data_IF_886377293140
#
_entry.id   IF_886377293140
#
_cell.length_a   1.000
_cell.length_b   1.000
_cell.length_c   1.000
_cell.angle_alpha   90.00
_cell.angle_beta   90.00
_cell.angle_gamma   90.00
#
_symmetry.space_group_name_H-M   'P 1'
#
loop_
_entity.id
_entity.type
_entity.pdbx_description
1 polymer ?
#
# COMPACT_ATOMS: atom_id res chain seq x y z
N UNK A 1 27.12 13.14 -4.61
CA UNK A 1 26.32 12.01 -5.24
C UNK A 1 24.92 12.78 -5.05
N UNK A 2 23.99 12.87 -6.01
CA UNK A 2 22.69 13.40 -5.81
C UNK A 2 21.39 12.45 -5.71
N UNK A 3 21.54 12.24 -4.53
CA UNK A 3 20.08 10.94 -4.11
C UNK A 3 19.28 11.39 -4.73
N UNK A 4 18.39 11.00 -5.58
CA UNK A 4 17.08 11.02 -6.47
C UNK A 4 16.27 10.68 -5.32
N UNK A 5 14.96 11.45 -4.31
CA UNK A 5 14.42 11.30 -4.18
C UNK A 5 13.35 10.35 -4.59
N UNK A 6 12.67 8.89 -4.43
CA UNK A 6 11.42 8.29 -5.07
C UNK A 6 10.66 8.51 -4.64
N UNK A 7 9.55 9.33 -4.68
CA UNK A 7 8.11 9.04 -4.59
C UNK A 7 7.71 7.63 -3.67
N UNK A 8 6.64 7.67 -3.04
CA UNK A 8 6.28 6.27 -2.13
C UNK A 8 5.65 5.74 -2.64
N UNK A 9 5.12 4.74 -3.13
CA UNK A 9 5.11 3.79 -4.11
C UNK A 9 3.73 3.10 -3.05
N UNK A 10 2.59 3.46 -3.27
CA UNK A 10 1.50 2.62 -2.72
C UNK A 10 1.02 1.67 -3.26
N UNK A 11 0.49 0.92 -2.49
CA UNK A 11 0.51 -1.15 -2.43
C UNK A 11 -0.62 -0.76 -3.65
N UNK A 12 -1.78 -0.32 -4.02
CA UNK A 12 -2.50 -0.14 -5.12
C UNK A 12 -1.63 -0.24 -6.42
N UNK A 13 -0.74 0.32 -6.51
CA UNK A 13 0.42 0.75 -7.47
C UNK A 13 0.79 -1.12 -7.91
N UNK A 14 1.33 -1.43 -6.82
CA UNK A 14 1.76 -2.73 -7.03
C UNK A 14 0.84 -3.83 -7.33
N UNK A 15 -0.48 -3.71 -6.65
CA UNK A 15 -1.18 -4.92 -7.13
C UNK A 15 -1.83 -4.98 -8.64
N UNK A 16 -1.98 -3.15 -9.38
CA UNK A 16 -2.05 -3.28 -10.40
C UNK A 16 -1.19 -3.57 -11.71
N UNK A 17 0.36 -3.21 -11.01
CA UNK A 17 1.52 -3.61 -12.40
C UNK A 17 2.05 -4.77 -12.03
N UNK A 18 2.29 -5.34 -10.71
CA UNK A 18 3.23 -6.38 -10.97
C UNK A 18 1.67 -7.60 -10.50
N UNK A 19 0.59 -7.34 -10.54
CA UNK A 19 -0.01 -9.03 -10.51
C UNK A 19 -1.59 -8.59 -11.58
N UNK A 20 -2.18 -7.33 -11.64
CA UNK A 20 -3.24 -7.94 -12.38
C UNK A 20 -2.81 -7.58 -13.59
N UNK A 21 -2.16 -6.75 -14.30
CA UNK A 21 -1.42 -6.36 -15.69
C UNK A 21 -1.22 -7.71 -16.34
N UNK A 22 0.21 -8.36 -15.34
CA UNK A 22 0.38 -9.73 -15.75
C UNK A 22 -0.20 -10.97 -15.65
N UNK A 23 -0.86 -11.10 -15.29
CA UNK A 23 -1.73 -12.17 -14.90
C UNK A 23 -3.17 -12.28 -15.91
N UNK A 24 -3.43 -10.45 -16.04
CA UNK A 24 -4.85 -10.46 -17.39
C UNK A 24 -6.00 -11.17 -16.08
N UNK A 25 -6.01 -10.14 -14.91
CA UNK A 25 -7.20 -10.30 -14.13
C UNK A 25 -7.56 -8.77 -13.78
N UNK A 26 -9.24 -8.89 -14.36
CA UNK A 26 -9.68 -7.52 -14.32
C UNK A 26 -9.80 -6.59 -12.32
N UNK A 27 -10.25 -5.74 -12.34
CA UNK A 27 -10.30 -5.43 -10.60
C UNK A 27 -11.57 -5.77 -10.37
N UNK A 28 -12.54 -5.92 -11.19
CA UNK A 28 -14.03 -6.41 -10.75
C UNK A 28 -13.57 -8.10 -10.76
N UNK A 29 -13.21 -8.85 -11.91
CA UNK A 29 -13.07 -10.11 -11.10
C UNK A 29 -12.41 -10.83 -9.97
N UNK A 30 -10.72 -9.60 -9.51
CA UNK A 30 -10.25 -9.74 -8.18
C UNK A 30 -11.41 -9.41 -7.19
N UNK A 31 -12.21 -8.68 -7.43
CA UNK A 31 -12.99 -8.18 -6.30
C UNK A 31 -14.06 -9.41 -5.74
N UNK A 32 -14.88 -9.90 -7.02
CA UNK A 32 -15.90 -10.88 -7.05
C UNK A 32 -14.66 -12.00 -6.21
N UNK A 33 -13.77 -12.70 -6.78
CA UNK A 33 -13.00 -13.99 -6.37
C UNK A 33 -12.47 -13.69 -4.89
N UNK A 34 -12.07 -12.34 -4.15
CA UNK A 34 -12.16 -12.52 -3.35
C UNK A 34 -12.93 -11.90 -2.09
N UNK A 35 -14.37 -11.77 -2.60
CA UNK A 35 -15.51 -11.18 -2.12
C UNK A 35 -15.44 -9.89 -1.20
N UNK A 36 -15.49 -9.10 -2.24
CA UNK A 36 -15.43 -7.62 -1.67
C UNK A 36 -16.17 -6.54 -2.45
N UNK A 37 -16.04 -5.53 -2.01
CA UNK A 37 -17.23 -4.94 -2.75
C UNK A 37 -16.20 -4.81 -3.70
N UNK A 38 -16.57 -4.25 -5.59
CA UNK A 38 -15.84 -3.87 -6.67
C UNK A 38 -14.87 -2.27 -6.46
N UNK A 39 -15.88 -1.98 -5.68
CA UNK A 39 -15.18 -0.01 -5.13
C UNK A 39 -13.75 -0.27 -3.79
N UNK A 40 -14.12 -1.03 -3.52
CA UNK A 40 -12.79 -1.43 -2.48
C UNK A 40 -11.54 -1.47 -3.09
N UNK A 41 -11.40 -2.72 -4.62
CA UNK A 41 -10.45 -2.67 -5.33
C UNK A 41 -10.14 -1.47 -5.95
N UNK A 42 -11.33 -0.67 -6.52
CA UNK A 42 -11.10 0.44 -7.28
C UNK A 42 -10.45 1.33 -6.85
N UNK A 43 -10.80 1.53 -5.38
CA UNK A 43 -10.33 2.95 -4.40
C UNK A 43 -8.69 2.79 -4.31
N UNK A 44 -8.48 0.87 -3.65
CA UNK A 44 -6.90 0.65 -3.33
C UNK A 44 -6.03 1.01 -4.99
N UNK A 45 -6.73 0.87 -6.27
CA UNK A 45 -5.95 1.01 -7.16
C UNK A 45 -5.57 2.07 -7.54
N UNK A 46 -6.68 3.26 -7.29
CA UNK A 46 -6.42 4.59 -7.60
C UNK A 46 -5.81 5.33 -6.34
N UNK A 47 -5.09 4.76 -5.31
CA UNK A 47 -4.20 5.03 -4.42
C UNK A 47 -5.09 5.66 -3.36
N UNK A 48 -6.42 5.76 -2.83
CA UNK A 48 -7.01 6.06 -2.25
C UNK A 48 -7.92 5.68 -0.65
N UNK A 49 -7.47 4.74 -1.19
CA UNK A 49 -7.76 3.45 0.21
C UNK A 49 -6.59 2.39 0.61
N UNK A 50 -6.15 2.53 2.10
CA UNK A 50 -4.98 1.53 2.46
C UNK A 50 -5.75 0.19 2.11
N UNK A 51 -4.43 -0.45 2.14
CA UNK A 51 -4.97 -2.24 2.22
C UNK A 51 -4.86 -2.55 3.66
N UNK A 52 -6.03 -2.71 4.13
CA UNK A 52 -6.58 -3.34 5.35
C UNK A 52 -5.84 -4.81 5.68
N UNK A 53 -5.78 -5.20 7.07
CA UNK A 53 -5.52 -6.65 7.17
C UNK A 53 -6.41 -7.60 7.01
N UNK A 54 -7.25 -7.30 6.69
CA UNK A 54 -8.95 -7.83 6.16
C UNK A 54 -8.80 -8.06 4.64
N UNK A 55 -7.86 -7.19 3.97
CA UNK A 55 -7.96 -7.26 2.54
C UNK A 55 -6.64 -8.20 2.08
N UNK A 56 -5.83 -7.63 2.79
CA UNK A 56 -4.01 -8.19 2.95
C UNK A 56 -4.33 -9.71 3.05
N UNK A 57 -5.12 -10.29 3.95
CA UNK A 57 -5.41 -11.57 3.98
C UNK A 57 -5.83 -12.04 3.10
N UNK A 58 -6.95 -11.76 2.08
CA UNK A 58 -7.85 -12.14 1.14
C UNK A 58 -7.06 -12.17 -0.18
N UNK A 59 -6.29 -11.00 -0.04
CA UNK A 59 -4.86 -10.88 -1.38
C UNK A 59 -4.22 -11.67 -1.28
N UNK A 60 -3.32 -12.17 -0.02
CA UNK A 60 -2.88 -13.43 -0.10
C UNK A 60 -3.08 -14.18 -0.19
N UNK A 61 -4.48 -14.64 0.15
CA UNK A 61 -4.88 -16.02 0.26
C UNK A 61 -5.39 -16.48 -1.81
N UNK A 62 -5.55 -15.45 -2.21
CA UNK A 62 -5.47 -14.92 -3.69
C UNK A 62 -4.39 -15.78 -4.81
N UNK A 63 -3.87 -14.86 -4.41
CA UNK A 63 -2.19 -14.95 -5.36
C UNK A 63 -1.21 -15.42 -4.52
N UNK A 64 -1.41 -16.52 -3.43
CA UNK A 64 -0.69 -17.07 -2.79
C UNK A 64 0.94 -16.56 -1.98
N UNK A 65 0.69 -15.11 -1.95
CA UNK A 65 1.48 -14.79 -1.25
C UNK A 65 1.18 -13.98 0.54
N UNK A 66 1.86 -14.02 1.46
CA UNK A 66 1.78 -13.71 2.40
C UNK A 66 1.12 -12.69 2.72
N UNK A 67 0.18 -12.27 3.90
CA UNK A 67 -0.47 -11.49 3.67
C UNK A 67 0.49 -10.24 4.13
N UNK A 68 1.42 -10.79 5.08
CA UNK A 68 2.69 -9.79 5.64
C UNK A 68 2.90 -8.72 4.65
N UNK A 69 3.20 -9.67 3.41
CA UNK A 69 3.73 -8.79 2.25
C UNK A 69 2.90 -7.38 2.39
N UNK A 70 1.45 -7.52 1.76
CA UNK A 70 0.77 -6.46 1.60
C UNK A 70 0.54 -5.85 3.17
N UNK A 71 0.73 -6.30 3.82
CA UNK A 71 0.93 -5.04 5.42
C UNK A 71 1.97 -4.05 5.30
N UNK A 72 3.07 -5.04 4.79
CA UNK A 72 4.42 -4.07 5.21
C UNK A 72 4.25 -2.91 3.84
N UNK A 73 4.18 -3.42 2.82
CA UNK A 73 3.67 -2.45 1.86
C UNK A 73 3.11 -1.19 2.03
N UNK A 74 1.99 -1.67 2.59
CA UNK A 74 0.94 -0.23 3.36
C UNK A 74 1.88 0.16 4.65
N UNK A 75 2.27 -0.11 5.10
CA UNK A 75 3.46 0.40 6.60
C UNK A 75 4.10 1.35 5.84
N UNK A 76 5.27 0.63 4.93
CA UNK A 76 6.11 1.86 4.28
C UNK A 76 5.82 2.66 3.56
N UNK A 77 4.53 2.75 2.66
CA UNK A 77 4.15 4.11 1.97
C UNK A 77 3.10 5.13 3.09
N UNK A 78 2.76 4.53 4.12
CA UNK A 78 2.83 5.32 5.25
C UNK A 78 3.37 5.85 6.29
N UNK A 79 4.54 5.00 6.64
CA UNK A 79 6.10 5.67 7.18
C UNK A 79 6.44 6.81 6.42
N UNK A 80 6.46 7.02 4.87
CA UNK A 80 7.19 7.16 3.94
C UNK A 80 6.39 8.88 3.64
N UNK A 81 4.61 8.76 3.99
CA UNK A 81 3.95 9.74 3.83
C UNK A 81 3.75 10.85 4.45
N UNK A 82 4.31 9.98 6.33
CA UNK A 82 4.38 10.95 7.26
C UNK A 82 5.63 11.63 7.43
N UNK A 83 6.53 11.02 6.85
CA UNK A 83 8.12 11.49 7.05
C UNK A 83 8.05 12.69 5.79
N UNK A 84 7.32 12.87 4.88
CA UNK A 84 7.32 14.24 3.88
C UNK A 84 6.70 15.37 4.46
N UNK A 85 5.42 14.69 4.93
CA UNK A 85 4.66 16.19 6.01
C UNK A 85 5.61 16.56 6.96
N UNK A 86 6.39 15.46 7.81
CA UNK A 86 7.04 15.60 8.70
C UNK A 86 7.95 16.86 8.40
N UNK A 87 8.88 16.49 7.75
CA UNK A 87 9.88 17.07 6.73
C UNK A 87 9.65 18.69 6.61
N UNK A 88 8.18 18.94 6.09
CA UNK A 88 7.52 19.90 5.34
C UNK A 88 6.97 20.69 6.41
N UNK A 89 6.50 20.60 7.33
CA UNK A 89 5.67 21.05 8.32
C UNK A 89 6.74 21.37 9.32
N UNK A 90 8.28 21.05 9.62
CA UNK A 90 8.95 21.34 10.54
C UNK A 90 8.83 20.75 12.17
N UNK A 91 7.86 19.60 12.02
CA UNK A 91 7.28 19.46 13.45
C UNK A 91 8.39 19.72 14.53
N UNK A 92 7.72 20.41 15.55
CA UNK A 92 8.56 20.90 16.65
C UNK A 92 8.25 19.81 17.73
N UNK A 93 8.97 18.58 17.13
CA UNK A 93 9.30 17.49 18.15
C UNK A 93 10.55 17.42 19.31
N UNK A 94 10.41 17.42 20.16
CA UNK A 94 11.23 17.32 21.47
C UNK A 94 11.97 15.75 21.84
N UNK A 95 13.49 15.79 21.36
CA UNK A 95 13.85 14.68 21.20
C UNK A 95 14.28 14.49 22.81
N UNK A 96 13.50 13.42 23.59
CA UNK A 96 13.91 12.91 24.35
C UNK A 96 14.93 12.01 24.48
N UNK A 97 15.86 12.14 25.33
CA UNK A 97 17.13 11.40 25.38
C UNK A 97 17.37 10.25 26.34
N UNK A 98 17.43 9.24 26.27
CA UNK A 98 16.66 8.27 26.77
C UNK A 98 18.51 7.47 27.54
N UNK A 99 19.33 7.70 28.57
CA UNK A 99 20.14 6.90 28.46
C UNK A 99 20.25 6.04 29.85
#
# INVERSE_FOLDING_TARGET
MKIKKIAPIHPGEILLEEFLKPMGISQYRLAQDISVPPRRINEIIHCVRAITADTALRLGKYFGISAQFWVNLQAHYDLAMEEDVYKRQAYDVEIVDYH
#
